data_IF_810181361988
#
_entry.id   IF_810181361988
#
_cell.length_a   1.000
_cell.length_b   1.000
_cell.length_c   1.000
_cell.angle_alpha   90.00
_cell.angle_beta   90.00
_cell.angle_gamma   90.00
#
_symmetry.space_group_name_H-M   'P 1'
#
loop_
_entity.id
_entity.type
_entity.pdbx_description
1 polymer ?
#
# COMPACT_ATOMS: atom_id res chain seq x y z
N UNK A 1 1.43 16.91 -8.79
CA UNK A 1 2.05 15.74 -8.74
C UNK A 1 3.44 14.94 -7.84
N UNK A 2 3.44 14.19 -6.92
CA UNK A 2 4.45 14.03 -6.56
C UNK A 2 5.22 13.13 -7.46
N UNK A 3 6.69 13.43 -8.26
CA UNK A 3 7.58 13.38 -8.57
C UNK A 3 8.15 11.96 -7.62
N UNK A 4 7.89 10.80 -7.44
CA UNK A 4 8.71 10.00 -7.06
C UNK A 4 10.50 10.32 -7.28
N UNK A 5 10.56 10.43 -8.32
CA UNK A 5 11.97 11.38 -9.22
C UNK A 5 12.11 12.07 -8.32
N UNK A 6 11.84 12.88 -7.92
CA UNK A 6 12.52 14.19 -6.47
C UNK A 6 12.43 13.93 -5.52
N UNK A 7 11.23 12.66 -4.92
CA UNK A 7 10.95 12.10 -3.82
C UNK A 7 12.91 11.50 -3.64
N UNK A 8 13.82 11.55 -3.09
CA UNK A 8 14.84 10.89 -2.82
C UNK A 8 14.68 9.60 -1.78
N UNK A 9 13.53 9.07 -2.63
CA UNK A 9 12.35 8.19 -0.87
C UNK A 9 13.84 6.95 -0.43
N UNK A 10 14.95 7.43 0.70
CA UNK A 10 15.87 6.36 1.22
C UNK A 10 14.72 6.54 2.65
N UNK A 11 13.85 5.59 2.34
CA UNK A 11 13.11 4.38 3.62
C UNK A 11 14.58 3.97 3.51
N UNK A 12 15.37 3.99 4.75
CA UNK A 12 16.12 3.12 5.64
C UNK A 12 15.27 1.80 6.66
N UNK A 13 14.62 1.30 5.33
CA UNK A 13 13.81 -0.12 5.76
C UNK A 13 14.35 -1.24 5.32
N UNK A 14 13.94 -2.41 6.52
CA UNK A 14 14.51 -3.89 6.11
C UNK A 14 13.37 -4.46 4.93
N UNK A 15 12.38 -4.21 5.20
CA UNK A 15 11.34 -5.00 5.00
C UNK A 15 10.35 -3.92 4.18
N UNK A 16 9.43 -3.33 4.78
CA UNK A 16 8.82 -2.23 4.32
C UNK A 16 8.97 -1.29 2.96
N UNK A 17 8.23 -1.44 1.58
CA UNK A 17 8.60 -0.32 0.49
C UNK A 17 9.77 -0.29 0.25
N UNK A 18 10.33 -2.31 0.25
CA UNK A 18 11.38 -2.58 -0.58
C UNK A 18 11.45 -2.79 -1.76
N UNK A 19 9.63 -3.00 -2.16
CA UNK A 19 8.89 -2.97 -3.25
C UNK A 19 8.13 -1.89 -3.42
N UNK A 20 8.32 -0.79 -4.49
CA UNK A 20 6.91 0.39 -4.56
C UNK A 20 6.90 0.11 -5.40
N UNK A 21 5.68 0.47 -5.82
CA UNK A 21 4.47 1.11 -7.33
C UNK A 21 4.05 2.27 -7.15
N UNK A 22 4.21 3.04 -7.53
CA UNK A 22 3.25 4.53 -7.68
C UNK A 22 2.86 4.29 -8.69
N UNK A 23 1.40 4.57 -8.35
CA UNK A 23 0.08 4.93 -9.13
C UNK A 23 -0.24 6.58 -9.48
N UNK A 24 -0.58 7.09 -10.41
CA UNK A 24 -1.21 8.30 -10.91
C UNK A 24 -2.71 8.53 -10.38
N UNK A 25 -3.39 7.42 -10.64
CA UNK A 25 -5.13 7.15 -10.37
C UNK A 25 -5.18 5.50 -10.43
N UNK A 26 -5.79 5.29 -9.25
CA UNK A 26 -6.50 3.33 -9.00
C UNK A 26 -7.91 3.60 -8.64
N UNK A 27 -8.31 2.42 -8.91
CA UNK A 27 -9.75 2.35 -8.34
C UNK A 27 -9.97 2.24 -6.55
N UNK A 28 -9.28 1.39 -6.29
CA UNK A 28 -8.74 1.12 -4.73
C UNK A 28 -7.11 0.64 -4.88
N UNK A 29 -6.68 1.33 -4.06
CA UNK A 29 -5.04 0.42 -3.99
C UNK A 29 -5.02 -0.65 -3.28
N UNK A 30 -5.84 -1.04 -2.06
CA UNK A 30 -6.34 -2.35 -1.67
C UNK A 30 -6.90 -3.63 -2.56
N UNK A 31 -7.97 -2.89 -3.73
CA UNK A 31 -8.04 -3.90 -4.53
C UNK A 31 -7.22 -3.85 -5.67
N UNK A 32 -6.49 -3.26 -5.72
CA UNK A 32 -4.95 -3.52 -6.63
C UNK A 32 -4.09 -4.37 -6.62
N UNK A 33 -3.71 -4.32 -4.69
CA UNK A 33 -3.06 -5.46 -3.97
C UNK A 33 -3.36 -6.76 -3.88
N UNK A 34 -4.54 -6.82 -3.71
CA UNK A 34 -5.62 -8.34 -3.90
C UNK A 34 -5.80 -9.05 -5.34
N UNK A 35 -5.50 -8.28 -6.38
CA UNK A 35 -5.81 -8.84 -7.71
C UNK A 35 -4.44 -9.54 -7.97
N UNK A 36 -4.03 -10.64 -8.03
CA UNK A 36 -3.17 -11.20 -8.29
C UNK A 36 -2.63 -11.13 -10.10
N UNK A 37 -3.68 -10.78 -10.89
CA UNK A 37 -3.01 -9.98 -12.45
C UNK A 37 -1.78 -8.80 -12.07
N UNK A 38 -1.50 -7.84 -11.03
CA UNK A 38 -1.12 -6.80 -11.33
C UNK A 38 0.54 -7.48 -10.46
N UNK A 39 0.54 -8.61 -10.11
CA UNK A 39 2.04 -9.53 -9.57
C UNK A 39 2.17 -8.93 -8.51
N UNK A 40 1.42 -8.25 -7.62
CA UNK A 40 2.11 -7.54 -6.01
C UNK A 40 2.24 -9.02 -5.44
N UNK A 41 3.27 -9.28 -4.77
CA UNK A 41 3.59 -10.49 -3.86
C UNK A 41 4.55 -10.76 -2.82
N UNK A 42 5.68 -9.82 -3.12
CA UNK A 42 6.26 -9.62 -1.90
C UNK A 42 6.01 -9.24 -0.46
N UNK A 43 6.54 -9.48 0.64
CA UNK A 43 6.40 -8.97 1.91
C UNK A 43 6.93 -7.93 1.83
N UNK A 44 5.60 -6.87 2.91
CA UNK A 44 6.62 -6.01 2.93
C UNK A 44 6.20 -4.49 1.28
N UNK A 45 5.38 -5.30 0.40
CA UNK A 45 5.09 -4.37 -1.05
C UNK A 45 4.33 -3.14 -0.35
N UNK A 46 4.19 -2.26 -1.23
CA UNK A 46 3.66 -0.78 -0.95
C UNK A 46 3.14 -0.32 -2.56
N UNK A 47 2.19 0.09 -2.35
CA UNK A 47 1.13 0.46 -3.83
C UNK A 47 0.86 2.22 -3.29
N UNK A 48 1.31 3.07 -3.55
CA UNK A 48 0.99 4.60 -3.46
C UNK A 48 -0.02 4.94 -4.67
N UNK A 49 -0.90 5.53 -4.42
CA UNK A 49 -1.84 6.29 -5.35
C UNK A 49 -1.73 7.57 -4.87
N UNK A 50 -1.71 8.36 -5.70
CA UNK A 50 -2.00 9.81 -5.82
C UNK A 50 -3.78 9.82 -5.56
N UNK A 51 -4.53 9.61 -5.88
CA UNK A 51 -5.83 9.11 -6.31
C UNK A 51 -6.61 8.27 -6.50
N UNK A 52 -7.64 7.72 -5.54
CA UNK A 52 -8.72 6.34 -5.88
C UNK A 52 -9.49 6.93 -5.82
N UNK A 53 -10.45 6.75 -7.08
CA UNK A 53 -12.15 7.23 -7.64
C UNK A 53 -12.82 6.16 -7.32
N UNK A 54 -12.18 5.25 -6.56
CA UNK A 54 -13.59 3.69 -6.16
C UNK A 54 -12.98 3.62 -4.86
N UNK A 55 -12.17 4.65 -3.77
CA UNK A 55 -11.50 3.90 -2.26
C UNK A 55 -12.57 3.25 -1.63
N UNK A 56 -12.66 2.23 -0.78
CA UNK A 56 -13.66 1.95 0.25
C UNK A 56 -12.96 1.69 1.04
N UNK A 57 -13.72 1.79 2.16
CA UNK A 57 -13.29 2.04 4.07
C UNK A 57 -14.23 0.61 4.45
N UNK A 58 -14.18 0.80 5.59
CA UNK A 58 -14.98 -0.32 6.22
C UNK A 58 -16.54 -0.35 6.45
N UNK A 59 -16.94 -1.42 6.17
CA UNK A 59 -18.62 -1.46 5.71
C UNK A 59 -18.98 -0.67 4.97
N UNK A 60 -18.46 -0.81 3.58
CA UNK A 60 -19.05 -0.55 2.32
C UNK A 60 -19.02 1.19 2.37
N UNK A 61 -18.31 1.48 3.10
CA UNK A 61 -18.17 3.14 3.38
C UNK A 61 -16.95 3.37 2.07
N UNK A 62 -17.73 4.77 1.41
CA UNK A 62 -16.54 5.32 0.48
C UNK A 62 -15.46 6.24 1.07
N UNK A 63 -14.30 5.62 0.44
CA UNK A 63 -13.32 6.22 1.51
C UNK A 63 -12.95 7.82 0.10
N UNK A 64 -13.17 8.36 0.67
CA UNK A 64 -12.90 10.10 -0.23
C UNK A 64 -11.25 10.08 -0.76
N UNK A 65 -11.35 10.44 -1.75
CA UNK A 65 -9.50 11.27 -1.83
C UNK A 65 -9.99 11.98 -3.10
N UNK A 66 -9.14 12.60 -2.46
CA UNK A 66 -8.66 14.16 -3.92
C UNK A 66 -7.17 13.86 -4.02
N UNK A 67 -6.76 14.46 -5.01
CA UNK A 67 -5.32 14.62 -5.75
C UNK A 67 -4.04 15.54 -5.24
N UNK A 68 -3.30 15.07 -4.46
CA UNK A 68 -1.97 15.97 -3.67
C UNK A 68 -2.55 15.99 -2.65
N UNK A 69 -4.13 15.96 -1.67
CA UNK A 69 -4.53 15.88 -0.25
C UNK A 69 -4.46 15.36 0.16
N UNK A 70 -4.22 13.70 -0.19
CA UNK A 70 -4.17 12.60 0.77
C UNK A 70 -2.52 11.33 0.54
N UNK A 71 -2.61 10.79 1.10
CA UNK A 71 -1.50 9.79 1.13
C UNK A 71 -2.77 8.63 1.32
N UNK A 72 -2.58 7.88 0.11
CA UNK A 72 -3.36 6.71 -0.13
C UNK A 72 -2.27 5.62 -0.44
N UNK A 73 -2.11 4.42 0.52
CA UNK A 73 -1.57 3.28 -0.13
C UNK A 73 -1.71 1.90 0.38
N UNK A 74 -1.33 1.24 0.23
CA UNK A 74 -1.20 -0.03 0.54
C UNK A 74 -0.27 -0.87 0.96
N UNK A 75 -0.59 -1.65 2.21
CA UNK A 75 0.97 -2.41 2.26
C UNK A 75 0.65 -3.91 2.41
N UNK A 76 1.35 -4.61 1.79
CA UNK A 76 1.16 -6.54 1.52
C UNK A 76 1.96 -6.90 2.79
N UNK A 77 1.46 -7.65 3.57
CA UNK A 77 1.68 -7.89 4.68
C UNK A 77 1.58 -9.57 4.60
N UNK A 78 2.82 -10.05 4.40
CA UNK A 78 2.91 -11.92 4.23
C UNK A 78 3.25 -12.46 5.81
N UNK A 79 1.52 -12.99 6.58
CA UNK A 79 1.69 -13.68 8.24
C UNK A 79 2.29 -14.91 8.26
N UNK A 80 2.21 -15.57 7.18
CA UNK A 80 2.60 -17.22 6.78
C UNK A 80 4.43 -17.30 7.25
N UNK A 81 5.08 -16.45 6.50
CA UNK A 81 6.88 -16.50 6.87
C UNK A 81 6.84 -15.94 8.42
N UNK A 82 6.13 -15.43 8.86
CA UNK A 82 6.11 -14.76 10.63
C UNK A 82 5.90 -15.72 11.59
N UNK A 83 6.66 -16.45 12.20
CA UNK A 83 6.41 -16.73 13.35
C UNK A 83 5.65 -15.83 14.36
N UNK A 84 4.38 -15.79 14.42
CA UNK A 84 4.04 -14.85 15.06
C UNK A 84 4.10 -15.26 16.81
N UNK A 85 5.45 -14.69 17.52
CA UNK A 85 5.54 -15.02 18.71
C UNK A 85 4.53 -13.96 19.22
N UNK A 86 3.49 -13.99 19.81
CA UNK A 86 2.65 -13.22 20.56
C UNK A 86 3.12 -13.29 21.90
N UNK A 87 3.63 -11.84 22.43
CA UNK A 87 4.48 -11.32 24.00
C UNK A 87 3.20 -11.46 24.61
N UNK A 88 1.97 -11.46 24.58
CA UNK A 88 1.04 -11.77 25.56
C UNK A 88 0.68 -13.28 25.86
N UNK A 89 1.58 -14.24 25.33
CA UNK A 89 0.70 -15.76 25.43
C UNK A 89 2.39 -16.66 26.24
N UNK A 90 2.69 -15.90 27.13
CA UNK A 90 3.97 -16.17 27.87
C UNK A 90 3.57 -15.57 29.60
#
# INVERSE_FOLDING_TARGET
>A
MLSIEEFDIKLETELIGRNFTYLEEVESTNRYVLDSSNGIKYDGSVVFAEYQSAGRGRLDRKWLSSKEQNLTFTILLDLTQREIRHPQLL
#
